data_IF_977648464769
#
_entry.id   IF_977648464769
#
_cell.length_a   1.000
_cell.length_b   1.000
_cell.length_c   1.000
_cell.angle_alpha   90.00
_cell.angle_beta   90.00
_cell.angle_gamma   90.00
#
_symmetry.space_group_name_H-M   'P 1'
#
loop_
_entity.id
_entity.type
_entity.pdbx_description
1 polymer ?
#
# COMPACT_ATOMS: atom_id res chain seq x y z
N UNK A 1 -2.65 -1.12 13.31
CA UNK A 1 -3.89 -1.13 13.91
C UNK A 1 -4.20 -2.59 14.73
N UNK A 2 -4.23 -3.91 13.84
CA UNK A 2 -4.68 -5.20 14.15
C UNK A 2 -3.83 -5.35 15.91
N UNK A 3 -2.20 -5.44 15.35
CA UNK A 3 -0.95 -5.57 16.67
C UNK A 3 -1.48 -4.37 17.42
N UNK A 4 -1.81 -3.20 17.25
CA UNK A 4 -2.13 -2.21 18.77
C UNK A 4 -3.51 -2.64 19.17
N UNK A 5 -4.32 -3.10 18.91
CA UNK A 5 -5.16 -3.39 19.32
C UNK A 5 -5.44 -4.74 20.11
N UNK A 6 -4.65 -5.69 19.46
CA UNK A 6 -4.42 -6.65 20.40
C UNK A 6 -3.59 -6.74 21.82
N UNK A 7 -2.74 -5.25 21.59
CA UNK A 7 -1.83 -5.37 22.71
C UNK A 7 -2.58 -4.48 23.71
N UNK A 8 -3.60 -3.94 23.39
CA UNK A 8 -4.58 -2.73 24.26
C UNK A 8 -3.83 -1.41 24.50
N UNK A 9 -2.67 -1.30 23.47
CA UNK A 9 -2.41 0.29 23.11
C UNK A 9 -3.37 1.30 22.43
N UNK A 10 -4.67 1.21 21.97
CA UNK A 10 -5.21 1.63 21.22
C UNK A 10 -6.43 1.26 21.61
N UNK A 11 -7.37 2.31 22.10
CA UNK A 11 -9.36 1.96 22.39
C UNK A 11 -10.00 1.58 21.17
N UNK A 12 -10.28 0.15 20.88
CA UNK A 12 -10.57 -0.18 19.92
C UNK A 12 -12.00 0.34 20.03
N UNK A 13 -12.76 0.77 20.42
CA UNK A 13 -14.17 1.35 19.91
C UNK A 13 -13.78 2.45 19.32
N UNK A 14 -12.75 2.99 19.71
CA UNK A 14 -12.38 4.49 18.38
C UNK A 14 -11.94 4.28 16.94
N UNK A 15 -11.46 2.78 16.75
CA UNK A 15 -10.99 2.40 15.19
C UNK A 15 -12.31 2.63 14.08
N UNK A 16 -11.38 3.66 13.28
CA UNK A 16 -12.04 4.41 12.10
C UNK A 16 -11.50 3.89 11.35
N UNK A 17 -11.80 3.37 9.90
CA UNK A 17 -11.01 3.34 8.37
C UNK A 17 -11.30 4.65 7.99
N UNK A 18 -10.15 5.25 7.70
CA UNK A 18 -9.94 6.74 6.87
C UNK A 18 -10.21 6.69 5.64
N UNK A 19 -9.33 5.88 4.85
CA UNK A 19 -9.22 5.56 3.64
C UNK A 19 -8.78 3.87 3.45
N UNK A 20 -9.10 3.87 1.97
CA UNK A 20 -8.61 2.60 1.65
C UNK A 20 -7.62 2.81 0.37
N UNK A 21 -6.85 1.71 -0.09
CA UNK A 21 -5.53 1.81 -1.09
C UNK A 21 -5.67 0.19 -1.49
N UNK A 22 -5.58 0.22 -2.87
CA UNK A 22 -5.06 -1.11 -3.48
C UNK A 22 -3.76 -1.23 -3.94
N UNK A 23 -2.39 -2.27 -3.78
CA UNK A 23 -1.37 -2.31 -4.68
C UNK A 23 -2.01 -2.33 -6.37
N UNK A 24 -0.75 -1.71 -6.50
CA UNK A 24 -0.31 -1.02 -8.12
C UNK A 24 1.18 -1.70 -8.43
N UNK A 25 1.01 -1.57 -9.70
CA UNK A 25 2.80 -1.42 -10.14
C UNK A 25 2.79 0.18 -10.47
N UNK A 26 3.49 0.57 -10.06
CA UNK A 26 4.15 1.93 -9.84
C UNK A 26 5.44 2.25 -11.13
N UNK A 27 5.53 2.16 -12.06
CA UNK A 27 6.29 2.56 -13.91
C UNK A 27 6.99 3.89 -13.70
N UNK A 28 7.70 4.13 -14.56
CA UNK A 28 8.33 5.18 -15.09
C UNK A 28 7.27 6.15 -15.61
N UNK A 29 7.25 7.52 -16.58
CA UNK A 29 6.51 7.99 -17.63
C UNK A 29 6.91 7.02 -18.77
N UNK A 30 6.01 7.18 -19.61
CA UNK A 30 6.53 6.17 -20.73
C UNK A 30 5.95 4.82 -20.68
N UNK A 31 6.13 4.51 -19.66
CA UNK A 31 6.60 3.13 -19.18
C UNK A 31 7.85 2.45 -20.41
N UNK A 32 9.07 2.70 -20.38
CA UNK A 32 10.04 2.30 -20.85
C UNK A 32 10.15 0.74 -21.20
N UNK A 33 9.25 0.13 -19.86
CA UNK A 33 9.81 -1.26 -19.75
C UNK A 33 8.98 -2.30 -20.52
N UNK A 34 7.99 -1.55 -20.44
CA UNK A 34 6.80 -2.13 -20.86
C UNK A 34 5.99 -3.06 -20.44
N UNK A 35 6.14 -2.96 -18.65
CA UNK A 35 5.22 -3.57 -17.93
C UNK A 35 3.96 -3.25 -17.79
N UNK A 36 2.73 -4.03 -17.89
CA UNK A 36 1.48 -4.11 -18.04
C UNK A 36 0.74 -5.28 -17.09
N UNK A 37 1.73 -5.96 -16.37
CA UNK A 37 1.25 -6.96 -15.50
C UNK A 37 2.43 -7.06 -14.36
N UNK A 38 2.02 -8.39 -13.41
CA UNK A 38 2.76 -9.02 -12.71
C UNK A 38 3.65 -9.45 -12.96
N UNK A 39 3.31 -10.61 -14.22
CA UNK A 39 4.18 -11.10 -14.83
C UNK A 39 5.44 -10.00 -15.43
N UNK A 40 5.72 -9.24 -15.82
CA UNK A 40 6.21 -8.42 -16.68
C UNK A 40 7.28 -7.68 -16.18
N UNK A 41 7.13 -7.80 -14.51
CA UNK A 41 7.89 -7.99 -13.08
C UNK A 41 9.18 -9.04 -13.08
N UNK A 42 8.88 -10.17 -13.59
CA UNK A 42 9.74 -11.18 -13.88
C UNK A 42 10.69 -10.88 -14.65
N UNK A 43 10.67 -10.02 -15.98
CA UNK A 43 11.35 -10.02 -17.39
C UNK A 43 12.72 -9.59 -17.02
N UNK A 44 13.76 -10.08 -17.77
CA UNK A 44 15.34 -10.12 -17.31
C UNK A 44 15.57 -8.44 -17.43
N UNK A 45 16.45 -8.04 -16.21
CA UNK A 45 16.92 -6.80 -16.62
C UNK A 45 15.70 -5.79 -16.42
N UNK A 46 14.67 -6.13 -15.70
CA UNK A 46 13.64 -5.13 -14.89
C UNK A 46 14.31 -5.07 -13.55
N UNK A 47 14.35 -3.73 -12.74
CA UNK A 47 14.88 -3.44 -11.75
C UNK A 47 13.58 -3.09 -10.81
N UNK A 48 13.44 -3.66 -9.56
CA UNK A 48 11.86 -3.34 -9.02
C UNK A 48 12.78 -2.89 -7.54
N UNK A 49 11.75 -1.82 -6.94
CA UNK A 49 11.94 -1.55 -6.14
C UNK A 49 10.87 -2.02 -4.70
N UNK A 50 10.67 -2.25 -3.89
CA UNK A 50 9.86 -2.59 -2.69
C UNK A 50 9.95 -2.18 -1.80
N UNK A 51 9.11 -1.40 -0.50
CA UNK A 51 9.34 -1.35 1.13
C UNK A 51 9.60 -2.32 1.44
N UNK A 52 10.85 -2.12 2.51
CA UNK A 52 11.43 -3.29 3.35
C UNK A 52 9.87 -4.52 4.47
N UNK A 53 9.52 -5.10 3.63
CA UNK A 53 8.36 -6.07 4.03
C UNK A 53 8.06 -6.18 5.16
N UNK A 54 9.20 -6.35 6.25
CA UNK A 54 9.45 -6.55 7.61
C UNK A 54 8.77 -5.24 8.24
N UNK A 55 9.07 -4.26 7.92
CA UNK A 55 8.70 -3.00 8.52
C UNK A 55 7.71 -1.66 8.04
N UNK A 56 7.74 -1.88 6.77
CA UNK A 56 7.03 -1.20 5.87
C UNK A 56 5.31 -1.86 5.09
N UNK A 57 4.10 -1.30 5.63
CA UNK A 57 3.22 -2.07 4.77
C UNK A 57 3.05 -2.46 3.11
N UNK A 58 3.82 -1.14 2.70
CA UNK A 58 3.64 -1.52 0.96
C UNK A 58 4.45 -2.58 0.82
N UNK A 59 5.54 -3.03 1.09
CA UNK A 59 6.31 -4.02 1.04
C UNK A 59 5.86 -5.37 1.69
N UNK A 60 5.03 -5.55 2.86
CA UNK A 60 4.18 -6.31 3.16
C UNK A 60 3.23 -6.72 2.23
N UNK A 61 2.78 -6.35 1.53
CA UNK A 61 2.03 -6.61 0.64
C UNK A 61 2.05 -6.99 -0.97
N UNK A 62 3.49 -6.30 -0.99
CA UNK A 62 4.33 -6.79 -2.10
C UNK A 62 4.28 -7.98 -2.16
N UNK A 63 4.48 -8.83 -1.49
CA UNK A 63 5.18 -10.00 -0.64
C UNK A 63 3.87 -11.40 -1.31
N UNK A 64 2.82 -10.57 -0.18
CA UNK A 64 1.84 -11.16 -0.29
C UNK A 64 0.91 -11.46 -1.52
N UNK A 65 1.22 -10.45 -2.59
CA UNK A 65 0.68 -10.10 -3.66
C UNK A 65 1.19 -10.90 -4.36
N UNK A 66 2.86 -10.95 -4.63
CA UNK A 66 3.37 -11.85 -6.02
C UNK A 66 3.42 -13.45 -5.25
N UNK A 67 3.56 -13.58 -3.88
CA UNK A 67 3.09 -15.01 -3.06
C UNK A 67 2.15 -15.41 -3.76
N UNK A 68 0.54 -14.76 -3.72
CA UNK A 68 -0.52 -15.49 -4.27
C UNK A 68 -1.24 -15.35 -5.61
N UNK A 69 0.06 -14.83 -6.51
CA UNK A 69 0.17 -14.98 -7.83
C UNK A 69 1.06 -15.89 -8.64
N UNK A 70 1.91 -16.81 -7.58
CA UNK A 70 2.92 -17.70 -8.06
C UNK A 70 3.76 -17.07 -8.54
N UNK A 71 4.55 -15.65 -8.16
CA UNK A 71 5.48 -15.20 -8.74
C UNK A 71 6.91 -14.49 -7.96
N UNK A 72 6.57 -14.97 -6.72
CA UNK A 72 7.62 -14.70 -5.42
C UNK A 72 8.78 -15.03 -6.37
N UNK A 73 8.92 -15.93 -6.53
CA UNK A 73 10.32 -16.77 -6.82
C UNK A 73 10.96 -15.88 -8.11
N UNK A 74 10.13 -15.82 -8.50
CA UNK A 74 10.36 -15.28 -10.44
C UNK A 74 10.82 -13.49 -10.26
N UNK A 75 9.73 -12.97 -9.38
CA UNK A 75 9.83 -11.57 -9.08
C UNK A 75 11.44 -11.13 -8.39
N UNK A 76 11.36 -12.00 -7.49
CA UNK A 76 12.39 -11.84 -6.39
C UNK A 76 13.79 -11.41 -6.52
N UNK A 77 14.16 -11.91 -8.03
CA UNK A 77 15.87 -12.00 -8.27
C UNK A 77 15.69 -10.57 -9.06
N UNK A 78 14.16 -9.64 -9.48
CA UNK A 78 14.63 -8.25 -10.11
C UNK A 78 14.24 -7.53 -9.04
N UNK A 79 14.35 -8.06 -7.75
CA UNK A 79 13.90 -6.93 -6.47
C UNK A 79 15.55 -6.51 -6.11
N UNK A 80 15.99 -4.75 -6.61
CA UNK A 80 17.19 -4.61 -6.37
C UNK A 80 17.15 -3.22 -4.83
N UNK A 81 16.50 -3.85 -4.47
CA UNK A 81 16.28 -2.42 -3.07
C UNK A 81 15.38 -2.38 -2.38
N UNK A 82 14.93 -2.33 -1.12
CA UNK A 82 14.28 -2.58 -0.12
C UNK A 82 14.33 -0.70 1.13
N UNK A 83 12.97 -0.35 0.37
CA UNK A 83 12.96 1.01 0.35
C UNK A 83 12.46 1.01 2.36
N UNK A 84 12.77 2.31 3.18
CA UNK A 84 12.37 2.07 4.68
C UNK A 84 11.28 3.04 4.58
N UNK A 85 10.17 3.27 3.83
CA UNK A 85 9.07 3.74 4.31
C UNK A 85 8.11 3.02 2.40
N UNK A 86 6.94 3.65 2.64
CA UNK A 86 5.91 3.96 1.27
C UNK A 86 6.54 4.95 0.67
N UNK A 87 6.87 6.44 1.38
CA UNK A 87 7.03 7.54 0.70
C UNK A 87 8.46 7.35 -0.03
N UNK A 88 9.39 6.75 0.54
CA UNK A 88 10.67 6.31 0.12
C UNK A 88 10.91 5.44 -1.35
N UNK A 89 9.65 4.48 -0.85
CA UNK A 89 9.04 3.62 -2.03
C UNK A 89 9.02 4.59 -3.62
N UNK A 90 7.97 5.18 -3.13
CA UNK A 90 7.32 6.44 -4.30
C UNK A 90 8.23 6.87 -4.93
N UNK A 91 9.81 7.21 -4.19
CA UNK A 91 10.61 8.18 -4.00
C UNK A 91 11.45 7.52 -5.06
N UNK A 92 11.73 5.76 -5.02
CA UNK A 92 12.49 5.18 -5.79
C UNK A 92 12.18 5.25 -7.55
N UNK A 93 10.96 5.10 -7.81
CA UNK A 93 10.55 5.41 -8.60
C UNK A 93 10.50 6.74 -9.34
N UNK A 94 10.16 7.44 -8.67
CA UNK A 94 9.91 9.41 -9.07
C UNK A 94 11.25 9.81 -9.54
N UNK A 95 12.53 9.01 -8.70
CA UNK A 95 13.89 9.50 -8.46
C UNK A 95 14.26 8.53 -9.97
N UNK A 96 13.50 8.05 -10.85
CA UNK A 96 14.35 6.78 -11.84
C UNK A 96 15.34 6.09 -11.20
N UNK A 97 15.35 5.47 -9.87
CA UNK A 97 16.11 4.40 -9.33
C UNK A 97 16.00 3.08 -9.74
N UNK A 98 15.00 2.78 -10.19
CA UNK A 98 14.04 1.46 -10.40
C UNK A 98 13.15 1.68 -11.81
N UNK A 99 12.94 0.77 -12.20
CA UNK A 99 12.12 0.82 -13.80
C UNK A 99 10.42 0.57 -13.32
N UNK A 100 10.24 -0.70 -12.17
CA UNK A 100 9.12 -0.64 -11.15
C UNK A 100 9.11 -0.66 -9.58
N UNK A 101 8.47 -0.29 -8.73
CA UNK A 101 8.05 -0.44 -7.87
C UNK A 101 6.45 -0.88 -8.06
N UNK A 102 6.36 -1.99 -6.50
CA UNK A 102 5.03 -2.52 -5.84
C UNK A 102 4.80 -1.53 -5.31
N UNK A 103 3.70 -0.35 -5.78
CA UNK A 103 3.24 0.55 -4.37
C UNK A 103 1.66 0.39 -4.60
N UNK A 104 1.46 1.43 -3.95
CA UNK A 104 -0.02 1.94 -4.31
C UNK A 104 -0.75 2.74 -5.30
N UNK A 105 -2.18 2.52 -5.69
CA UNK A 105 -2.44 3.01 -6.85
C UNK A 105 -2.69 4.14 -6.77
N UNK A 106 -2.23 5.26 -5.43
CA UNK A 106 -2.24 6.52 -4.97
C UNK A 106 -0.80 7.21 -5.48
N UNK A 107 0.34 6.49 -5.36
CA UNK A 107 1.62 6.88 -5.37
C UNK A 107 1.33 7.73 -7.12
N UNK A 108 1.00 7.62 -8.04
CA UNK A 108 0.72 8.90 -9.20
C UNK A 108 0.72 9.61 -9.05
N UNK A 109 -0.62 10.30 -7.84
CA UNK A 109 -1.46 11.05 -7.47
C UNK A 109 -0.06 12.24 -6.40
N UNK A 110 1.03 11.23 -6.10
CA UNK A 110 1.72 12.03 -4.72
C UNK A 110 3.12 12.84 -5.39
N UNK A 111 3.36 12.36 -7.10
CA UNK A 111 3.92 13.32 -7.94
C UNK A 111 3.74 13.29 -8.91
N UNK A 112 2.68 13.98 -9.22
CA UNK A 112 1.75 14.07 -10.58
C UNK A 112 3.38 13.97 -11.86
N UNK A 113 2.79 13.14 -13.15
CA UNK A 113 3.70 13.27 -13.93
C UNK A 113 5.17 12.34 -13.61
N UNK A 114 5.60 12.05 -12.73
CA UNK A 114 6.99 11.54 -12.33
C UNK A 114 6.36 9.74 -12.34
N UNK A 115 5.31 9.49 -12.09
CA UNK A 115 4.62 7.77 -11.98
C UNK A 115 3.26 7.81 -12.53
N UNK A 116 3.57 6.92 -13.53
CA UNK A 116 2.58 5.98 -14.20
C UNK A 116 2.13 4.89 -13.58
N UNK A 117 0.47 4.61 -13.01
CA UNK A 117 -0.17 3.90 -12.55
C UNK A 117 -0.52 2.60 -13.47
N UNK A 118 -0.19 1.37 -12.74
CA UNK A 118 -0.08 -0.02 -13.85
C UNK A 118 -1.11 -0.59 -13.09
N UNK A 119 -2.77 -0.46 -13.14
CA UNK A 119 -3.47 -1.45 -12.10
C UNK A 119 -3.57 -2.74 -12.63
N UNK A 120 -3.31 -3.67 -11.69
CA UNK A 120 -3.57 -4.84 -11.63
C UNK A 120 -4.84 -5.62 -12.29
N UNK A 121 -5.53 -6.58 -12.12
CA UNK A 121 -6.45 -7.43 -12.32
C UNK A 121 -7.26 -7.95 -11.49
N UNK A 122 -8.21 -7.09 -11.20
CA UNK A 122 -9.39 -7.60 -10.26
C UNK A 122 -9.20 -8.87 -9.59
N UNK A 123 -8.94 -9.82 -9.75
CA UNK A 123 -8.40 -10.75 -9.10
C UNK A 123 -7.10 -11.21 -8.43
N UNK A 124 -6.15 -10.68 -9.44
CA UNK A 124 -5.08 -10.64 -8.97
C UNK A 124 -4.85 -10.26 -7.57
N UNK A 125 -5.85 -9.03 -6.97
CA UNK A 125 -5.44 -8.36 -5.41
C UNK A 125 -6.14 -9.14 -4.84
N UNK A 126 -5.05 -9.81 -3.99
CA UNK A 126 -5.59 -10.84 -2.44
C UNK A 126 -6.07 -9.58 -1.09
N UNK A 127 -5.78 -8.77 -1.11
CA UNK A 127 -6.31 -7.82 -0.32
C UNK A 127 -6.23 -6.29 -0.05
N UNK A 128 -6.89 -5.64 -0.04
CA UNK A 128 -7.54 -3.85 -0.21
C UNK A 128 -6.52 -3.45 1.36
N UNK A 129 -5.83 -2.74 1.07
CA UNK A 129 -5.47 -1.98 2.19
C UNK A 129 -6.33 -0.62 2.85
N UNK A 130 -5.97 -0.48 4.14
CA UNK A 130 -6.55 0.61 4.50
C UNK A 130 -5.98 1.47 5.74
N UNK A 131 -5.94 2.72 5.24
CA UNK A 131 -5.55 3.69 7.02
C UNK A 131 -6.19 4.38 7.91
N UNK A 132 -6.25 3.36 8.86
CA UNK A 132 -7.12 3.70 10.43
C UNK A 132 -6.41 4.75 11.01
N UNK A 133 -7.31 5.27 11.86
CA UNK A 133 -6.91 6.02 12.80
C UNK A 133 -8.08 5.71 14.10
N UNK A 134 -6.91 6.00 15.31
CA UNK A 134 -7.49 5.69 16.71
C UNK A 134 -6.68 6.19 18.10
N UNK A 135 -8.11 6.26 19.13
CA UNK A 135 -7.26 6.88 20.42
C UNK A 135 -6.36 6.20 20.97
N UNK A 136 -4.94 6.86 21.48
CA UNK A 136 -3.88 5.88 22.24
C UNK A 136 -4.61 5.63 23.24
N UNK A 137 -3.99 4.54 23.90
CA UNK A 137 -4.65 4.30 25.46
C UNK A 137 -4.09 5.32 26.25
N UNK A 138 -2.75 6.06 25.78
CA UNK A 138 -1.92 6.30 26.87
C UNK A 138 -2.46 8.28 26.77
N UNK A 139 -3.68 8.38 26.08
CA UNK A 139 -3.74 9.72 26.06
C UNK A 139 -3.79 10.61 27.24
N UNK A 140 -3.75 11.44 27.07
CA UNK A 140 -4.03 12.71 28.65
C UNK A 140 -5.49 13.30 27.84
N UNK A 141 -5.61 13.87 26.87
CA UNK A 141 -6.67 14.39 26.20
C UNK A 141 -7.38 13.72 25.35
N UNK A 142 -8.53 12.38 26.17
CA UNK A 142 -9.39 11.94 25.28
C UNK A 142 -10.24 12.64 24.71
N UNK A 143 -10.55 13.63 24.94
CA UNK A 143 -11.79 14.68 23.92
C UNK A 143 -11.38 14.79 22.93
N UNK A 144 -10.23 15.41 22.69
CA UNK A 144 -9.35 16.22 21.34
C UNK A 144 -9.26 15.05 20.92
N UNK A 145 -8.68 13.91 20.82
CA UNK A 145 -8.24 12.60 20.20
C UNK A 145 -9.31 12.30 19.84
N UNK A 146 -10.50 12.14 20.21
CA UNK A 146 -11.83 11.95 19.85
C UNK A 146 -12.53 13.09 18.71
N UNK A 147 -12.29 14.26 18.78
CA UNK A 147 -12.89 15.23 18.34
C UNK A 147 -11.97 15.39 16.72
N UNK A 148 -10.57 14.53 16.46
CA UNK A 148 -9.98 14.80 15.71
C UNK A 148 -10.06 13.80 14.51
N UNK A 149 -10.49 12.42 15.04
CA UNK A 149 -10.76 11.34 14.66
C UNK A 149 -11.95 11.76 13.71
N UNK A 150 -13.27 12.12 14.72
CA UNK A 150 -14.59 12.59 13.97
C UNK A 150 -14.74 13.64 12.56
N UNK A 151 -13.28 14.56 13.35
CA UNK A 151 -12.89 15.33 11.69
C UNK A 151 -12.61 14.77 10.92
N UNK A 152 -11.23 13.96 10.48
CA UNK A 152 -11.14 13.12 10.06
C UNK A 152 -12.46 11.80 8.65
N UNK A 153 -13.44 11.73 9.64
CA UNK A 153 -14.33 11.16 9.48
C UNK A 153 -15.57 12.06 8.74
N UNK A 154 -15.20 13.07 9.07
CA UNK A 154 -16.27 13.99 8.47
C UNK A 154 -16.34 14.68 6.84
N UNK A 155 -17.06 15.14 6.53
CA UNK A 155 -17.21 15.92 5.10
C UNK A 155 -16.22 16.42 4.49
N UNK A 156 -16.30 16.97 5.13
CA UNK A 156 -14.53 18.10 5.23
C UNK A 156 -13.37 16.61 5.39
N UNK A 157 -12.81 16.39 6.45
CA UNK A 157 -12.09 15.05 6.09
C UNK A 157 -11.95 14.04 4.83
N UNK A 158 -13.34 13.93 4.93
CA UNK A 158 -12.91 12.63 3.27
C UNK A 158 -12.68 13.47 2.19
N UNK A 159 -13.14 14.88 1.84
CA UNK A 159 -12.62 15.69 0.76
C UNK A 159 -11.05 15.87 0.48
N UNK A 160 -10.29 15.72 1.86
CA UNK A 160 -8.98 16.50 1.57
C UNK A 160 -8.45 15.06 1.49
N UNK A 161 -8.82 13.41 1.83
CA UNK A 161 -8.59 12.55 1.11
C UNK A 161 -8.68 12.37 0.04
N UNK A 162 -9.84 12.89 -0.48
CA UNK A 162 -10.32 12.51 -1.87
C UNK A 162 -9.25 13.40 -2.94
N UNK A 163 -9.56 14.51 -2.37
CA UNK A 163 -8.39 16.04 -3.46
C UNK A 163 -6.73 15.19 -3.54
N UNK A 164 -6.61 14.38 -2.57
CA UNK A 164 -4.82 13.91 -2.68
C UNK A 164 -5.58 12.13 -3.11
N UNK A 165 -6.29 11.78 -3.71
CA UNK A 165 -6.86 10.48 -4.77
C UNK A 165 -6.80 9.42 -3.60
N UNK A 166 -6.97 9.37 -2.67
CA UNK A 166 -7.42 8.12 -1.60
C UNK A 166 -9.02 7.61 -1.49
N UNK A 167 -8.86 6.61 -1.97
CA UNK A 167 -10.73 6.32 -1.83
C UNK A 167 -10.75 6.25 -0.26
N UNK A 168 -11.98 6.92 0.16
CA UNK A 168 -13.10 7.42 1.56
C UNK A 168 -13.68 6.29 1.75
N UNK A 169 -14.57 5.43 0.66
CA UNK A 169 -15.41 4.47 1.10
C UNK A 169 -15.11 2.73 0.48
N UNK A 170 -15.44 1.87 1.02
CA UNK A 170 -14.81 0.55 0.65
C UNK A 170 -15.74 0.67 -1.17
N UNK A 171 -17.03 1.09 -1.39
CA UNK A 171 -17.38 1.33 -2.29
C UNK A 171 -16.45 1.85 -3.80
N UNK A 172 -16.07 2.86 -3.33
CA UNK A 172 -14.79 3.39 -4.37
C UNK A 172 -13.84 2.46 -4.78
N UNK A 173 -13.21 1.94 -3.50
CA UNK A 173 -11.87 1.12 -4.04
C UNK A 173 -12.27 -0.41 -4.07
N UNK A 174 -13.52 -0.99 -4.01
CA UNK A 174 -14.12 -2.26 -5.02
C UNK A 174 -13.75 -2.40 -6.18
N UNK A 175 -14.44 -1.23 -6.99
CA UNK A 175 -13.96 -1.14 -8.47
C UNK A 175 -12.67 -1.77 -9.02
N UNK A 176 -11.71 -2.16 -8.00
CA UNK A 176 -10.37 -2.42 -7.95
C UNK A 176 -9.82 -3.68 -8.16
N UNK A 177 -10.83 -4.02 -6.76
CA UNK A 177 -10.93 -5.48 -6.27
C UNK A 177 -11.86 -6.20 -5.68
N UNK A 178 -13.02 -6.45 -5.85
CA UNK A 178 -14.40 -6.56 -5.72
C UNK A 178 -13.95 -7.76 -4.63
N UNK A 179 -13.74 -8.94 -5.05
CA UNK A 179 -13.53 -9.86 -4.50
C UNK A 179 -12.85 -9.99 -2.90
N UNK A 180 -11.66 -8.77 -3.03
CA UNK A 180 -10.52 -8.95 -2.00
C UNK A 180 -11.45 -8.94 -0.68
N UNK A 181 -10.56 -9.22 0.18
CA UNK A 181 -10.59 -8.70 2.08
C UNK A 181 -9.95 -7.60 1.93
N UNK A 182 -10.73 -6.75 3.45
CA UNK A 182 -9.82 -5.25 3.39
C UNK A 182 -9.52 -5.67 4.72
N UNK A 183 -8.24 -5.53 5.22
CA UNK A 183 -7.45 -5.54 5.90
C UNK A 183 -7.47 -7.12 5.99
N UNK A 184 -7.04 -7.32 7.66
CA UNK A 184 -6.02 -8.28 7.98
C UNK A 184 -4.45 -8.80 7.86
N UNK A 185 -3.88 -9.46 8.59
CA UNK A 185 -2.82 -10.29 8.84
C UNK A 185 -2.31 -10.62 7.05
N UNK A 186 -0.81 -10.94 7.21
CA UNK A 186 0.19 -12.04 6.74
C UNK A 186 1.09 -12.05 7.32
N UNK A 187 1.83 -12.98 7.09
CA UNK A 187 3.22 -13.40 7.77
C UNK A 187 4.07 -13.55 6.42
N UNK A 188 5.13 -13.20 6.43
CA UNK A 188 6.29 -13.53 5.68
C UNK A 188 6.32 -14.76 5.54
N UNK A 189 6.72 -15.68 4.13
CA UNK A 189 6.93 -16.49 4.40
C UNK A 189 8.22 -16.77 4.72
N UNK A 190 8.81 -17.90 5.36
CA UNK A 190 9.89 -18.67 6.66
C UNK A 190 11.09 -18.57 6.28
N UNK A 191 11.27 -18.64 4.45
CA UNK A 191 12.48 -18.17 3.26
C UNK A 191 12.80 -17.09 2.85
N UNK A 192 11.78 -15.97 3.29
CA UNK A 192 11.74 -14.38 3.18
C UNK A 192 12.81 -13.69 4.18
N UNK A 193 13.83 -13.42 3.61
CA UNK A 193 15.13 -12.60 4.52
C UNK A 193 15.37 -11.28 3.56
N UNK A 194 15.28 -10.53 3.95
CA UNK A 194 15.62 -9.00 3.35
C UNK A 194 16.94 -9.00 3.31
N UNK A 195 17.73 -8.67 2.32
CA UNK A 195 19.04 -8.60 1.94
C UNK A 195 19.46 -7.40 2.55
#
# INVERSE_FOLDING_TARGET
>A
MVKAEKEGLVDAKTIRIVAYLVPAIGVQPGNPKRIRSLADLGNPGVKIGIGNPEAVCVGLYAIELLERNGLLNVVRKNIVTHAPSCAATEGLIALKKVDAVIGWEVFSKWNPGKIETVFLKPNEVPRIAYIPAAVSSYTTDRASARKFIDFLMSAEGRKIFTKWGYAVTDGEIRKYAPKAVVGGEYALPRNWNTP
#
